data_IF_280072243628
#
_entry.id   IF_280072243628
#
_cell.length_a   1.000
_cell.length_b   1.000
_cell.length_c   1.000
_cell.angle_alpha   90.00
_cell.angle_beta   90.00
_cell.angle_gamma   90.00
#
_symmetry.space_group_name_H-M   'P 1'
#
loop_
_entity.id
_entity.type
_entity.pdbx_description
1 polymer ?
#
# COMPACT_ATOMS: atom_id res chain seq x y z
N UNK A 1 17.00 -3.50 7.91
CA UNK A 1 17.66 -2.82 6.75
C UNK A 1 16.72 -2.44 6.30
N UNK A 2 16.71 -1.37 5.98
CA UNK A 2 15.75 -0.28 4.72
C UNK A 2 15.90 0.11 3.45
N UNK A 3 14.84 -0.60 2.66
CA UNK A 3 15.40 -0.49 0.66
C UNK A 3 14.25 0.49 0.63
N UNK A 4 14.93 1.33 -0.42
CA UNK A 4 14.32 2.38 -0.91
C UNK A 4 13.86 1.92 -2.62
N UNK A 5 12.70 2.49 -3.04
CA UNK A 5 12.36 2.04 -4.48
C UNK A 5 11.36 3.81 -4.89
N UNK A 6 12.70 4.44 -5.66
CA UNK A 6 12.30 5.22 -6.16
C UNK A 6 11.00 5.44 -7.33
N UNK A 7 10.14 5.43 -7.54
CA UNK A 7 9.49 5.98 -9.05
C UNK A 7 9.79 7.46 -9.39
N UNK A 8 8.85 7.52 -10.55
CA UNK A 8 8.61 9.15 -11.36
C UNK A 8 7.92 10.14 -9.89
N UNK A 9 6.86 9.38 -9.10
CA UNK A 9 6.13 10.22 -8.58
C UNK A 9 6.22 9.95 -7.16
N UNK A 10 6.87 9.61 -6.69
CA UNK A 10 7.64 9.50 -5.30
C UNK A 10 8.88 8.33 -4.52
N UNK A 11 9.39 8.49 -3.65
CA UNK A 11 10.45 7.77 -3.00
C UNK A 11 9.61 6.32 -1.76
N UNK A 12 9.85 5.79 -2.23
CA UNK A 12 8.78 4.82 -1.45
C UNK A 12 10.20 3.83 -0.25
N UNK A 13 9.57 3.54 0.66
CA UNK A 13 10.49 2.87 1.54
C UNK A 13 10.27 1.96 2.36
N UNK A 14 10.93 1.06 2.90
CA UNK A 14 10.50 -0.18 3.79
C UNK A 14 11.14 -0.99 4.87
N UNK A 15 10.79 -1.94 5.51
CA UNK A 15 12.11 -2.33 6.43
C UNK A 15 12.02 -3.90 5.52
N UNK A 16 13.56 -4.01 5.17
CA UNK A 16 13.02 -5.61 4.33
C UNK A 16 12.35 -6.51 5.43
N UNK A 17 12.71 -6.53 6.60
CA UNK A 17 12.70 -7.75 7.45
C UNK A 17 10.64 -7.74 7.59
N UNK A 18 10.07 -6.21 7.60
CA UNK A 18 8.22 -6.29 7.71
C UNK A 18 8.00 -6.69 5.85
N UNK A 19 8.74 -7.04 4.93
CA UNK A 19 8.42 -6.95 3.89
C UNK A 19 8.80 -8.63 3.57
N UNK A 20 9.42 -9.06 3.84
CA UNK A 20 9.33 -10.33 3.87
C UNK A 20 8.74 -11.57 5.02
N UNK A 21 8.19 -11.17 6.11
CA UNK A 21 6.79 -11.47 6.77
C UNK A 21 5.78 -11.20 5.95
N UNK A 22 6.07 -10.24 5.47
CA UNK A 22 4.45 -9.61 4.84
C UNK A 22 4.10 -10.60 3.73
N UNK A 23 5.46 -10.92 2.66
CA UNK A 23 5.24 -11.98 1.57
C UNK A 23 4.82 -13.32 2.54
N UNK A 24 5.30 -13.71 3.65
CA UNK A 24 5.06 -14.93 4.33
C UNK A 24 3.89 -14.78 4.82
N UNK A 25 2.90 -14.09 5.01
CA UNK A 25 1.95 -14.00 5.80
C UNK A 25 0.79 -13.41 4.41
N UNK A 26 0.77 -12.66 3.53
CA UNK A 26 -0.26 -12.28 2.12
C UNK A 26 0.24 -13.05 1.23
N UNK A 27 1.30 -13.15 0.96
CA UNK A 27 1.81 -13.61 -0.44
C UNK A 27 1.76 -12.25 -1.42
N UNK A 28 1.82 -10.98 -0.65
CA UNK A 28 2.42 -9.93 -1.42
C UNK A 28 3.44 -9.49 -1.14
N UNK A 29 4.36 -8.81 -2.17
CA UNK A 29 5.74 -8.13 -2.23
C UNK A 29 5.37 -6.62 -2.02
N UNK A 30 6.00 -6.15 -1.51
CA UNK A 30 6.40 -4.75 -1.21
C UNK A 30 6.34 -3.81 -2.92
N UNK A 31 7.02 -4.59 -3.55
CA UNK A 31 6.85 -3.97 -4.88
C UNK A 31 5.57 -3.74 -5.65
N UNK A 32 4.50 -5.15 -5.25
CA UNK A 32 3.33 -5.10 -6.21
C UNK A 32 2.53 -4.12 -5.00
N UNK A 33 3.20 -3.10 -4.30
CA UNK A 33 2.10 -2.68 -3.12
C UNK A 33 2.63 -0.99 -3.81
N UNK A 34 3.99 -0.92 -4.53
CA UNK A 34 4.48 0.24 -5.12
C UNK A 34 3.36 0.45 -6.73
N UNK A 35 3.21 -0.62 -7.14
CA UNK A 35 2.15 -1.12 -8.30
C UNK A 35 0.90 -0.45 -7.83
N UNK A 36 0.34 -0.96 -7.02
CA UNK A 36 -0.99 -0.85 -6.25
C UNK A 36 -1.24 0.73 -6.18
N UNK A 37 -0.05 1.45 -5.49
CA UNK A 37 0.16 3.02 -5.36
C UNK A 37 0.02 4.03 -6.76
N UNK A 38 0.50 3.25 -7.64
CA UNK A 38 0.46 3.91 -8.78
C UNK A 38 -0.89 3.79 -9.88
N UNK A 39 -2.22 3.26 -9.03
CA UNK A 39 -2.71 3.08 -9.99
C UNK A 39 -3.79 4.60 -9.64
N UNK A 40 -3.99 4.87 -11.11
CA UNK A 40 -4.81 6.44 -10.88
C UNK A 40 -6.24 6.58 -9.88
N UNK A 41 -7.03 4.76 -10.05
CA UNK A 41 -8.25 4.95 -9.67
C UNK A 41 -8.21 4.69 -7.86
N UNK A 42 -6.68 4.84 -7.79
CA UNK A 42 -6.50 4.25 -6.23
C UNK A 42 -7.42 4.99 -4.83
N UNK A 43 -8.06 4.42 -3.58
CA UNK A 43 -8.68 5.13 -3.32
C UNK A 43 -7.71 5.17 -1.80
N UNK A 44 -8.04 6.51 -1.08
CA UNK A 44 -6.87 6.87 -0.18
C UNK A 44 -7.32 7.53 1.00
N UNK A 45 -7.26 7.01 2.27
CA UNK A 45 -8.20 7.30 3.12
C UNK A 45 -6.99 7.40 4.62
N UNK A 46 -7.48 8.44 5.14
CA UNK A 46 -6.68 8.63 6.78
C UNK A 46 -6.91 8.07 7.43
N UNK A 47 -6.01 6.96 8.28
CA UNK A 47 -6.39 6.56 9.32
C UNK A 47 -5.77 7.09 10.42
N UNK A 48 -7.03 7.80 10.96
CA UNK A 48 -7.47 8.32 12.34
C UNK A 48 -6.54 7.47 13.38
N UNK A 49 -7.56 6.48 13.42
CA UNK A 49 -7.28 5.30 14.79
C UNK A 49 -5.62 5.20 14.61
N UNK A 50 -4.82 5.15 14.11
CA UNK A 50 -3.41 4.54 14.19
C UNK A 50 -2.45 5.85 14.14
N UNK A 51 -2.99 6.67 13.61
CA UNK A 51 -2.00 7.69 13.74
C UNK A 51 -1.63 8.46 14.72
N UNK A 52 -0.38 8.65 15.09
CA UNK A 52 0.72 9.11 15.91
C UNK A 52 1.24 10.43 15.46
N UNK A 53 2.78 10.11 15.91
CA UNK A 53 3.91 11.32 15.19
C UNK A 53 3.59 11.09 13.82
N UNK A 54 3.72 10.40 12.83
CA UNK A 54 3.51 9.88 11.52
C UNK A 54 1.42 9.73 11.37
N UNK A 55 1.43 10.03 9.74
CA UNK A 55 0.13 9.91 9.49
C UNK A 55 -0.01 8.79 8.67
N UNK A 56 -1.28 7.93 9.02
CA UNK A 56 -0.88 6.37 8.68
C UNK A 56 -2.20 6.82 7.69
N UNK A 57 -1.60 6.47 6.26
CA UNK A 57 -3.47 5.68 5.09
C UNK A 57 -3.40 4.57 4.62
N UNK A 58 -4.46 4.43 4.58
CA UNK A 58 -4.92 3.09 3.67
C UNK A 58 -5.16 3.47 2.50
N UNK A 59 -4.20 2.62 1.50
CA UNK A 59 -5.19 2.43 -0.18
C UNK A 59 -5.43 1.41 -0.65
N UNK A 60 -6.60 1.33 -1.39
CA UNK A 60 -6.86 0.28 -2.31
C UNK A 60 -6.44 0.42 -3.83
N UNK A 61 -5.48 -0.06 -4.43
CA UNK A 61 -5.14 0.34 -5.68
C UNK A 61 -5.33 -1.20 -6.24
N UNK A 62 -5.43 -0.90 -7.77
CA UNK A 62 -5.13 -2.24 -8.69
C UNK A 62 -4.01 -2.72 -9.22
N UNK A 63 -2.90 -3.76 -9.10
CA UNK A 63 -2.05 -4.08 -9.74
C UNK A 63 -2.30 -5.07 -10.94
N UNK A 64 -1.79 -4.43 -12.06
CA UNK A 64 -2.08 -4.79 -13.04
C UNK A 64 -3.78 -4.68 -14.14
N UNK A 65 -4.54 -5.76 -13.61
CA UNK A 65 -6.04 -5.64 -14.58
C UNK A 65 -6.70 -6.74 -13.56
N UNK A 66 -6.62 -7.24 -12.74
CA UNK A 66 -7.47 -7.72 -12.08
C UNK A 66 -7.07 -7.66 -10.43
N UNK A 67 -5.79 -7.55 -9.77
CA UNK A 67 -5.63 -7.92 -8.21
C UNK A 67 -5.72 -6.56 -7.41
N UNK A 68 -6.44 -6.36 -6.72
CA UNK A 68 -7.11 -5.25 -5.81
C UNK A 68 -6.05 -5.18 -4.63
N UNK A 69 -5.06 -4.32 -4.11
CA UNK A 69 -4.73 -4.72 -2.76
C UNK A 69 -4.80 -3.12 -1.94
N UNK A 70 -4.96 -3.72 -0.61
CA UNK A 70 -5.03 -2.90 0.69
C UNK A 70 -3.02 -2.65 0.74
N UNK A 71 -3.37 -1.50 1.12
CA UNK A 71 -1.69 -0.99 1.21
C UNK A 71 -1.74 -0.22 2.36
N UNK A 72 -0.64 -0.48 3.47
CA UNK A 72 -1.06 1.12 4.46
C UNK A 72 -0.02 1.58 4.69
N UNK A 73 0.64 2.53 4.35
CA UNK A 73 1.42 2.99 4.33
C UNK A 73 1.54 4.48 5.34
N UNK A 74 2.99 5.38 5.49
CA UNK A 74 2.89 6.38 6.79
C UNK A 74 3.60 7.61 5.20
N UNK A 75 3.64 8.62 5.57
CA UNK A 75 3.97 9.57 4.51
C UNK A 75 4.55 10.97 5.57
N UNK A 76 6.44 11.19 5.10
CA UNK A 76 6.65 12.09 5.80
C UNK A 76 7.71 12.76 4.63
N UNK A 77 8.87 12.38 4.29
CA UNK A 77 9.72 12.39 3.23
C UNK A 77 9.23 11.53 2.39
N UNK A 78 9.16 10.27 2.82
CA UNK A 78 9.09 9.50 1.81
C UNK A 78 7.43 8.63 2.29
N UNK A 79 7.73 7.70 1.05
CA UNK A 79 6.31 7.21 1.34
C UNK A 79 6.55 5.50 2.11
N UNK A 80 6.03 5.47 3.61
CA UNK A 80 6.72 4.13 3.68
C UNK A 80 5.87 2.68 4.22
N UNK A 81 5.82 2.27 3.34
CA UNK A 81 5.20 0.93 3.31
C UNK A 81 5.14 -0.21 4.81
N UNK A 82 4.04 -0.19 4.94
CA UNK A 82 4.27 -0.94 6.77
C UNK A 82 3.28 -2.57 6.03
N UNK A 83 2.36 -2.69 5.38
CA UNK A 83 2.02 -3.22 5.37
C UNK A 83 1.25 -3.55 3.95
N UNK A 84 0.73 -4.90 3.06
CA UNK A 84 -0.11 -5.02 1.98
C UNK A 84 -0.65 -6.46 1.63
N UNK A 85 -2.23 -6.38 1.25
CA UNK A 85 -2.79 -8.01 1.59
C UNK A 85 -3.33 -7.86 0.31
N UNK A 86 -3.95 -8.68 -0.11
CA UNK A 86 -5.01 -8.49 -1.14
C UNK A 86 -6.56 -7.88 -0.32
N UNK A 87 -7.05 -7.19 -1.35
CA UNK A 87 -8.43 -6.72 -0.51
C UNK A 87 -9.62 -7.58 -0.78
N UNK A 88 -10.65 -7.51 0.30
CA UNK A 88 -11.55 -8.43 0.91
C UNK A 88 -12.64 -7.57 -0.20
N UNK A 89 -13.28 -9.10 -0.38
CA UNK A 89 -14.66 -8.35 -1.57
C UNK A 89 -15.12 -7.28 -1.20
N UNK A 90 -15.55 -6.88 -0.04
CA UNK A 90 -16.50 -5.43 0.41
C UNK A 90 -15.63 -4.63 -0.39
N UNK A 91 -14.48 -4.42 -0.25
CA UNK A 91 -13.38 -3.32 -0.37
C UNK A 91 -12.71 -3.59 -1.98
N UNK A 92 -12.66 -4.92 -2.48
CA UNK A 92 -13.07 -4.84 -4.20
C UNK A 92 -14.30 -4.29 -4.59
N UNK A 93 -15.44 -4.05 -3.75
CA UNK A 93 -16.93 -3.56 -4.20
C UNK A 93 -16.58 -2.44 -3.66
N UNK A 94 -16.16 -1.97 -3.11
CA UNK A 94 -16.11 -0.36 -2.65
C UNK A 94 -15.02 0.31 -3.94
N UNK A 95 -13.92 -0.57 -3.84
CA UNK A 95 -12.96 0.34 -5.26
C UNK A 95 -13.89 0.30 -6.81
N UNK A 96 -14.60 -0.83 -6.89
CA UNK A 96 -15.31 -0.63 -8.03
C UNK A 96 -16.15 0.68 -8.26
N UNK A 97 -16.85 0.77 -7.25
CA UNK A 97 -17.63 1.49 -7.14
C UNK A 97 -17.38 3.12 -7.32
N UNK A 98 -16.24 3.08 -6.68
CA UNK A 98 -15.50 4.84 -7.22
C UNK A 98 -14.46 4.64 -8.31
N UNK A 99 -14.67 3.51 -9.18
CA UNK A 99 -13.55 4.02 -10.14
C UNK A 99 -14.07 4.65 -11.28
#
# INVERSE_FOLDING_TARGET
MVKQHRTAQALFEWDEAKAESNRRKHGIDFEQAVAACADPCALVRYDEAHSGEEDRFHLLGMVGTTLVLLVVFTEHDAIRIISARRATRQEVRHYEHHR
#
